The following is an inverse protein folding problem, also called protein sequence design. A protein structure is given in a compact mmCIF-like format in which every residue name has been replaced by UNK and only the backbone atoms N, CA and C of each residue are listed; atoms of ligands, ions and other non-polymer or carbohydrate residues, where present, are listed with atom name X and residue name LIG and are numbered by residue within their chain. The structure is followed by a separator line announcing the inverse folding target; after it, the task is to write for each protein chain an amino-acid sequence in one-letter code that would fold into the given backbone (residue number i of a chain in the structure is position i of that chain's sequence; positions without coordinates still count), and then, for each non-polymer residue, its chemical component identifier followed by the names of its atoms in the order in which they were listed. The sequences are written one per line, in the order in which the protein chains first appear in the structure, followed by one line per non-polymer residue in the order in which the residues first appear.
data_IF_061994984497
#
_entry.id   IF_061994984497
#
_cell.length_a   1.000
_cell.length_b   1.000
_cell.length_c   1.000
_cell.angle_alpha   90.00
_cell.angle_beta   90.00
_cell.angle_gamma   90.00
#
_symmetry.space_group_name_H-M   'P 1'
#
loop_
_entity.id
_entity.type
_entity.pdbx_description
1 polymer ?
#
# COMPACT_ATOMS: atom_id res chain seq x y z
N UNK A 1 11.03 6.58 8.47
CA UNK A 1 9.67 6.56 7.42
C UNK A 1 9.22 5.93 7.19
N UNK A 2 7.58 5.67 7.78
CA UNK A 2 7.04 4.61 7.57
C UNK A 2 6.78 3.96 6.29
N UNK A 3 6.52 3.24 5.81
CA UNK A 3 5.73 2.09 4.59
C UNK A 3 4.54 1.97 5.15
N UNK A 4 3.72 2.05 4.36
CA UNK A 4 2.45 1.78 3.80
C UNK A 4 2.00 0.21 2.83
N UNK A 5 0.95 -0.49 3.26
CA UNK A 5 0.82 -1.67 2.63
C UNK A 5 -1.10 -1.58 2.39
N UNK A 6 -1.87 -1.28 1.43
CA UNK A 6 -2.97 -1.93 1.61
C UNK A 6 -3.25 -3.03 1.11
N UNK A 7 -4.58 -3.37 1.97
CA UNK A 7 -5.10 -5.05 1.41
C UNK A 7 -6.71 -5.17 1.94
N UNK A 8 -7.11 -6.46 2.14
CA UNK A 8 -8.24 -6.23 2.09
C UNK A 8 -8.77 -6.61 3.35
N UNK A 9 -9.49 -6.17 4.03
CA UNK A 9 -9.49 -6.73 5.53
C UNK A 9 -9.73 -8.53 5.70
N UNK A 10 -10.38 -8.95 5.12
CA UNK A 10 -10.56 -10.74 4.84
C UNK A 10 -8.84 -10.87 5.29
N UNK A 11 -8.03 -10.57 4.97
CA UNK A 11 -6.32 -11.12 5.03
C UNK A 11 -5.93 -10.52 5.80
N UNK A 12 -6.62 -9.61 6.95
CA UNK A 12 -6.13 -9.29 7.92
C UNK A 12 -5.39 -10.85 8.45
N UNK A 13 -6.29 -11.58 9.59
CA UNK A 13 -5.95 -13.07 10.02
C UNK A 13 -4.54 -13.78 9.98
N UNK A 14 -4.53 -13.76 8.40
CA UNK A 14 -3.60 -14.62 7.85
C UNK A 14 -1.88 -13.34 8.15
N UNK A 15 -2.17 -12.15 7.47
CA UNK A 15 -1.45 -11.60 7.89
C UNK A 15 -0.93 -11.04 9.21
N UNK A 16 -2.04 -11.35 10.30
CA UNK A 16 -1.33 -11.03 11.64
C UNK A 16 -0.85 -12.26 12.29
N UNK A 17 -1.53 -13.49 11.52
CA UNK A 17 -0.65 -15.08 11.68
C UNK A 17 0.54 -15.42 11.48
N UNK A 18 1.08 -14.79 10.50
CA UNK A 18 2.25 -15.05 9.57
C UNK A 18 2.94 -13.91 9.34
N UNK A 19 2.59 -12.77 9.27
CA UNK A 19 3.57 -11.77 8.87
C UNK A 19 3.18 -11.21 7.50
N UNK A 20 3.14 -10.42 7.11
CA UNK A 20 3.21 -9.47 5.66
C UNK A 20 4.24 -10.34 4.62
N UNK A 21 4.09 -10.76 4.20
CA UNK A 21 4.70 -11.58 2.91
C UNK A 21 5.36 -13.49 3.44
N UNK A 22 4.18 -14.04 4.57
CA UNK A 22 4.92 -14.57 5.26
C UNK A 22 3.93 -16.06 5.07
N UNK A 23 2.48 -15.62 4.30
CA UNK A 23 1.70 -16.72 3.66
C UNK A 23 1.77 -17.42 2.44
N UNK A 24 1.52 -18.71 2.08
CA UNK A 24 1.94 -18.75 0.57
C UNK A 24 1.60 -18.09 -0.31
N UNK A 25 1.88 -18.09 -1.64
CA UNK A 25 1.90 -17.56 -2.36
C UNK A 25 0.04 -17.14 -2.73
N UNK A 26 -0.41 -18.01 -3.02
CA UNK A 26 -2.46 -18.34 -3.52
C UNK A 26 -2.67 -16.96 -2.52
N UNK A 27 -2.05 -16.58 -2.05
CA UNK A 27 -3.35 -15.35 -0.89
C UNK A 27 -2.45 -13.80 -1.22
N UNK A 28 -1.61 -13.79 -2.30
CA UNK A 28 -1.46 -12.25 -2.92
C UNK A 28 -3.02 -11.23 -3.26
N UNK A 29 -2.97 -10.14 -3.39
CA UNK A 29 -3.56 -8.95 -3.68
C UNK A 29 -3.91 -9.21 -5.11
N UNK A 30 -2.69 -9.14 -6.00
CA UNK A 30 -2.70 -9.16 -7.34
C UNK A 30 -1.42 -10.61 -7.95
N UNK A 31 -1.74 -10.87 -9.39
CA UNK A 31 -0.68 -11.75 -10.02
C UNK A 31 0.17 -10.90 -10.36
N UNK A 32 0.94 -10.42 -9.27
CA UNK A 32 2.16 -9.79 -9.96
C UNK A 32 3.46 -10.41 -8.93
N UNK A 33 4.90 -9.97 -9.32
CA UNK A 33 5.95 -10.47 -8.99
C UNK A 33 5.71 -11.00 -7.25
N UNK A 34 6.06 -11.70 -6.71
CA UNK A 34 6.02 -12.31 -5.53
C UNK A 34 6.88 -11.50 -4.73
N UNK A 35 6.37 -10.86 -3.50
CA UNK A 35 7.19 -9.90 -2.27
C UNK A 35 5.81 -8.72 -1.50
N UNK A 36 6.47 -8.42 -1.05
CA UNK A 36 5.43 -7.01 -0.27
C UNK A 36 5.70 -5.79 -0.92
N UNK A 37 4.85 -5.27 -1.82
CA UNK A 37 4.70 -3.84 -2.42
C UNK A 37 4.45 -3.01 -0.97
N UNK A 38 5.20 -1.99 -0.57
CA UNK A 38 5.60 -0.71 0.08
C UNK A 38 5.62 0.53 -0.01
N UNK A 39 4.53 0.79 -0.30
CA UNK A 39 4.08 2.68 -0.20
C UNK A 39 4.67 3.39 0.65
N UNK A 40 5.69 4.74 0.16
CA UNK A 40 5.75 5.71 0.83
C UNK A 40 4.54 6.52 1.31
N UNK A 41 3.75 6.69 0.70
CA UNK A 41 2.42 7.53 0.54
C UNK A 41 1.35 6.61 1.12
N UNK A 42 0.42 6.46 2.02
CA UNK A 42 -0.84 5.47 2.10
C UNK A 42 -1.64 5.97 1.03
N UNK A 43 -2.13 7.46 0.52
CA UNK A 43 -3.41 7.61 -0.20
C UNK A 43 -2.91 6.37 -1.33
N UNK A 44 -1.35 6.32 -2.05
CA UNK A 44 -0.88 5.52 -3.27
C UNK A 44 -0.96 3.79 -3.17
N UNK A 45 -1.11 3.38 -1.36
CA UNK A 45 -1.22 1.94 -1.34
C UNK A 45 -2.82 1.72 -1.63
N UNK A 46 -3.91 2.70 -1.36
CA UNK A 46 -5.15 2.79 -1.13
C UNK A 46 -5.43 2.55 -3.14
N UNK A 47 -4.99 3.87 -3.54
CA UNK A 47 -5.05 3.82 -5.05
C UNK A 47 -4.42 2.22 -5.60
N UNK A 48 -3.98 1.52 -5.34
CA UNK A 48 -4.05 0.30 -5.89
C UNK A 48 -4.50 -0.28 -5.87
N UNK A 49 -5.32 -0.61 -4.46
CA UNK A 49 -6.32 -1.70 -4.15
C UNK A 49 -8.03 -1.02 -4.95
N UNK A 50 -8.09 0.22 -5.27
CA UNK A 50 -9.07 0.69 -5.79
C UNK A 50 -8.89 0.35 -7.70
N UNK A 51 -7.82 0.54 -8.10
CA UNK A 51 -7.27 0.19 -9.36
C UNK A 51 -7.70 -1.54 -9.44
N UNK A 52 -7.20 -1.66 -9.19
CA UNK A 52 -7.68 -3.51 -9.01
C UNK A 52 -8.87 -3.83 -9.04
N UNK A 53 -9.81 -3.37 -7.96
CA UNK A 53 -11.20 -3.57 -7.96
C UNK A 53 -11.82 -2.85 -9.63
N UNK A 54 -11.52 -2.06 -9.84
CA UNK A 54 -12.28 -1.36 -11.22
C UNK A 54 -11.80 -2.30 -12.31
N UNK A 55 -10.40 -2.75 -12.28
CA UNK A 55 -9.74 -3.57 -13.69
C UNK A 55 -10.62 -5.59 -13.47
N UNK A 56 -10.89 -5.85 -12.21
CA UNK A 56 -11.42 -7.45 -12.07
C UNK A 56 -12.75 -7.09 -12.33
N UNK A 57 -13.08 -7.93 -13.63
CA UNK A 57 -14.14 -8.32 -14.20
C UNK A 57 -14.95 -9.09 -13.12
N UNK A 58 -14.74 -9.50 -11.94
CA UNK A 58 -15.47 -10.03 -10.88
C UNK A 58 -16.75 -9.23 -10.66
N UNK A 59 -17.93 -8.87 -10.90
CA UNK A 59 -18.88 -8.50 -10.32
C UNK A 59 -19.41 -8.57 -8.85
N UNK A 60 -19.02 -8.33 -7.91
CA UNK A 60 -18.99 -8.83 -6.47
C UNK A 60 -20.20 -7.78 -6.53
N UNK A 61 -21.07 -8.63 -6.39
CA UNK A 61 -22.74 -8.09 -5.38
C UNK A 61 -22.25 -7.27 -4.10
N UNK A 62 -21.19 -6.04 -4.19
CA UNK A 62 -21.06 -5.08 -3.21
C UNK A 62 -20.96 -3.85 -3.93
N UNK A 63 -21.11 -2.80 -3.07
CA UNK A 63 -21.12 -1.45 -3.63
C UNK A 63 -19.99 -0.58 -3.51
N UNK A 64 -19.84 0.65 -4.22
CA UNK A 64 -18.31 0.86 -3.83
C UNK A 64 -17.92 1.22 -2.36
N UNK A 65 -18.71 1.11 -1.69
CA UNK A 65 -18.61 2.11 -0.45
C UNK A 65 -18.44 0.81 0.32
N UNK A 66 -18.89 -0.23 0.52
CA UNK A 66 -18.50 -2.02 0.85
C UNK A 66 -16.96 -2.03 0.59
N UNK A 67 -16.70 -1.95 -0.67
CA UNK A 67 -15.03 -2.06 -1.30
C UNK A 67 -14.51 -0.70 -0.59
N UNK A 68 -14.56 0.49 -0.55
CA UNK A 68 -13.87 1.05 0.15
C UNK A 68 -13.81 0.85 2.17
N UNK A 69 -14.83 0.24 2.32
CA UNK A 69 -14.76 -0.84 3.93
C UNK A 69 -13.94 -1.49 3.99
N UNK A 70 -13.72 -2.35 2.94
CA UNK A 70 -12.79 -3.56 2.83
C UNK A 70 -11.61 -3.39 2.79
N UNK A 71 -10.90 -2.17 2.36
CA UNK A 71 -9.65 -2.05 2.41
C UNK A 71 -9.34 -1.49 3.52
N UNK A 72 -7.91 -1.89 3.75
CA UNK A 72 -7.76 -1.43 4.94
C UNK A 72 -5.59 -1.16 4.95
N UNK A 73 -5.37 -0.39 5.68
CA UNK A 73 -3.92 0.31 5.65
C UNK A 73 -3.34 -0.38 6.37
N UNK A 74 -2.14 -1.06 7.04
CA UNK A 74 -1.13 -1.10 7.59
C UNK A 74 0.25 -0.34 7.83
N UNK A 75 0.15 0.20 8.71
CA UNK A 75 1.26 1.83 8.76
C UNK A 75 2.68 0.65 9.31
N UNK A 76 4.09 0.78 8.37
CA UNK A 76 4.81 0.15 9.02
C UNK A 76 6.16 0.41 9.45
N UNK A 77 6.42 0.74 10.21
CA UNK A 77 7.86 1.19 10.79
C UNK A 77 8.94 0.49 10.16
N UNK A 78 9.76 1.44 9.19
CA UNK A 78 10.77 0.91 8.42
C UNK A 78 12.10 0.16 9.38
N UNK A 79 11.99 0.59 10.81
CA UNK A 79 13.02 -0.91 11.63
C UNK A 79 12.68 -1.93 11.42
N UNK A 80 11.18 -2.44 10.94
CA UNK A 80 10.32 -3.77 10.33
C UNK A 80 10.97 -4.14 9.47
N UNK A 81 11.57 -3.04 8.54
CA UNK A 81 11.99 -3.56 6.97
C UNK A 81 13.49 -3.70 6.96
N UNK A 82 14.04 -4.71 6.54
CA UNK A 82 15.48 -5.03 6.05
C UNK A 82 16.04 -4.14 4.48
N UNK A 83 16.94 -3.37 4.59
CA UNK A 83 17.37 -2.03 3.47
C UNK A 83 17.39 -3.11 2.60
N UNK A 84 18.53 -4.07 2.47
CA UNK A 84 19.21 -4.66 1.63
C UNK A 84 18.18 -5.64 0.83
N UNK A 85 16.58 -6.15 1.44
CA UNK A 85 15.67 -6.77 0.38
C UNK A 85 14.41 -5.92 0.05
N UNK A 86 15.05 -4.79 -0.01
CA UNK A 86 14.08 -3.42 -1.10
C UNK A 86 14.81 -3.56 -2.28
N UNK A 87 13.73 -3.53 -2.78
CA UNK A 87 13.97 -3.66 -5.03
C UNK A 87 13.53 -2.61 -5.21
N UNK A 88 13.56 -2.31 -6.77
CA UNK A 88 12.40 -0.73 -7.46
C UNK A 88 11.45 -2.33 -7.69
N UNK A 89 10.12 -1.47 -7.32
CA UNK A 89 8.67 -2.05 -7.96
C UNK A 89 9.10 -2.33 -9.37
N UNK A 90 9.04 -3.64 -9.58
CA UNK A 90 8.87 -4.10 -11.19
C UNK A 90 7.72 -2.95 -12.18
N UNK A 91 6.77 -2.82 -11.38
CA UNK A 91 5.37 -2.26 -12.26
C UNK A 91 5.47 -0.85 -12.05
N UNK A 92 6.42 -0.16 -11.29
CA UNK A 92 6.36 1.34 -11.47
C UNK A 92 7.48 1.80 -11.60
N UNK A 93 8.27 2.31 -12.28
CA UNK A 93 9.05 3.37 -12.85
C UNK A 93 9.85 4.64 -11.98
N UNK A 94 8.98 4.79 -10.57
CA UNK A 94 9.47 5.03 -9.78
C UNK A 94 9.46 4.83 -8.14
N UNK A 95 10.55 4.48 -7.74
CA UNK A 95 10.79 3.85 -6.65
C UNK A 95 10.67 5.35 -5.69
N UNK A 96 10.89 6.15 -5.39
CA UNK A 96 10.40 7.27 -4.67
C UNK A 96 8.65 7.13 -3.80
N UNK A 97 8.20 6.39 -4.60
CA UNK A 97 6.66 6.27 -4.49
C UNK A 97 6.32 4.64 -3.92
N UNK A 98 7.00 3.64 -4.55
CA UNK A 98 6.76 2.08 -4.36
C UNK A 98 8.33 1.65 -4.01
N UNK A 99 8.33 0.31 -3.60
CA UNK A 99 9.38 -0.50 -3.26
C UNK A 99 8.84 -1.42 -3.47
N UNK A 100 9.32 -3.04 -4.20
CA UNK A 100 8.99 -4.37 -3.45
C UNK A 100 9.83 -4.81 -2.48
N UNK A 101 9.48 -5.41 -0.91
CA UNK A 101 10.12 -5.68 0.11
C UNK A 101 10.23 -7.58 -0.29
N UNK A 102 11.40 -8.02 -0.25
CA UNK A 102 11.66 -9.67 -0.19
C UNK A 102 11.64 -10.56 1.02
N UNK A 103 11.11 -9.64 1.77
CA UNK A 103 11.08 -10.29 3.13
C UNK A 103 9.74 -10.31 3.75
N UNK A 104 9.73 -11.40 4.80
CA UNK A 104 8.66 -10.77 6.22
C UNK A 104 8.38 -9.61 7.20
N UNK A 105 7.33 -9.28 7.27
CA UNK A 105 7.57 -8.18 7.66
C UNK A 105 6.82 -8.05 9.24
N UNK A 106 7.16 -8.49 10.51
CA UNK A 106 6.19 -8.61 11.48
C UNK A 106 5.59 -7.11 11.92
N UNK A 107 3.88 -7.43 11.97
CA UNK A 107 3.14 -6.11 11.84
C UNK A 107 2.55 -6.41 12.83
N UNK A 108 2.92 -6.96 14.17
CA UNK A 108 2.55 -6.91 15.23
C UNK A 108 2.24 -5.94 15.88
N UNK A 109 1.29 -5.76 16.25
CA UNK A 109 1.56 -4.12 17.45
C UNK A 109 1.11 -2.76 16.11
N UNK A 110 1.13 -2.89 15.32
CA UNK A 110 1.53 -1.54 13.74
C UNK A 110 0.39 -1.40 13.54
N UNK A 111 -0.18 0.35 13.69
CA UNK A 111 -1.77 0.73 13.26
C UNK A 111 -2.13 -0.24 11.86
N UNK A 112 -3.75 -0.52 12.14
CA UNK A 112 -4.21 -0.57 10.95
C UNK A 112 -5.56 0.38 10.35
N UNK A 113 -5.12 1.05 9.68
CA UNK A 113 -6.10 2.34 9.08
C UNK A 113 -6.84 2.02 8.20
N UNK A 114 -8.45 2.52 8.52
CA UNK A 114 -9.23 2.55 7.42
C UNK A 114 -8.83 3.64 6.33
N UNK A 115 -9.83 3.22 5.51
CA UNK A 115 -9.27 4.46 3.91
C UNK A 115 -9.79 6.14 4.30
N UNK A 116 -10.62 6.24 5.22
CA UNK A 116 -11.44 7.53 5.32
C UNK A 116 -9.74 8.03 6.42
N UNK A 117 -9.69 7.13 7.18
CA UNK A 117 -8.30 7.91 8.24
C UNK A 117 -6.94 7.79 7.55
N UNK A 118 -6.77 7.70 6.19
CA UNK A 118 -5.44 7.79 5.26
C UNK A 118 -5.71 8.77 4.76
N UNK A 119 -7.26 9.41 4.14
CA UNK A 119 -7.85 10.41 3.16
C UNK A 119 -7.84 11.88 4.05
N UNK A 120 -8.55 12.04 5.24
CA UNK A 120 -8.90 12.92 6.06
C UNK A 120 -7.62 13.23 6.77
N UNK A 121 -6.39 12.57 6.66
CA UNK A 121 -4.66 12.60 7.50
C UNK A 121 -4.84 14.29 7.02
N UNK A 122 -4.45 14.90 7.30
CA UNK A 122 -3.71 16.53 6.80
C UNK A 122 -2.57 16.07 5.74
N UNK A 123 -2.79 16.37 4.58
CA UNK A 123 -2.17 16.82 2.96
C UNK A 123 -1.41 17.83 3.88
N UNK A 124 0.12 17.30 4.29
CA UNK A 124 0.50 18.86 4.59
C UNK A 124 0.95 18.88 3.37
N UNK A 125 1.00 20.16 3.01
CA UNK A 125 0.83 20.72 1.51
C UNK A 125 2.63 21.47 1.73
N UNK A 126 3.34 20.71 2.06
CA UNK A 126 4.74 21.30 1.58
C UNK A 126 5.42 21.05 0.84
N UNK A 127 5.20 19.65 -0.11
CA UNK A 127 5.69 19.04 -1.62
C UNK A 127 5.26 19.73 -3.09
N UNK A 128 4.51 20.59 -2.80
CA UNK A 128 3.74 20.59 -3.94
C UNK A 128 4.19 22.75 -4.79
N UNK A 129 5.22 23.25 -3.95
CA UNK A 129 5.47 24.26 -4.77
C UNK A 129 6.75 24.39 -4.31
N UNK A 130 7.19 23.72 -5.53
CA UNK A 130 8.60 23.66 -6.51
C UNK A 130 8.45 23.74 -8.04
N UNK A 131 7.34 24.39 -8.30
CA UNK A 131 7.23 24.68 -10.01
C UNK A 131 8.08 26.03 -10.23
N UNK A 132 9.44 26.34 -10.79
CA UNK A 132 9.71 27.45 -11.49
C UNK A 132 8.75 28.54 -11.83
N UNK A 133 8.64 29.30 -11.21
CA UNK A 133 8.03 30.88 -11.01
C UNK A 133 9.15 31.24 -12.65
N UNK A 134 8.73 31.12 -13.52
CA UNK A 134 9.57 31.86 -14.40
C UNK A 134 8.99 31.35 -16.37
N UNK A 135 8.09 31.87 -16.31
CA UNK A 135 7.62 32.72 -17.72
C UNK A 135 6.86 33.70 -17.95
N UNK A 136 7.81 35.16 -17.80
CA UNK A 136 7.43 36.38 -17.97
C UNK A 136 7.18 36.45 -20.22
N UNK A 137 6.30 36.78 -20.74
CA UNK A 137 6.65 37.40 -21.75
C UNK A 137 4.90 37.83 -21.98
#
# INVERSE_FOLDING_TARGET
MPYYHATWRRHLPSILKHGLGGAPPDSQNFPVEAGVYLARNPAVSVAFMIESYLESSDTIDITPSQVVEAICVLVIDDSRVTERLISADPNIDRTDITVLYRGIVDVTGMPILGVDDVIDSPITVDEVTALPSGLSE
#
